data_IF_451778894603
#
_entry.id   IF_451778894603
#
_cell.length_a   1.000
_cell.length_b   1.000
_cell.length_c   1.000
_cell.angle_alpha   90.00
_cell.angle_beta   90.00
_cell.angle_gamma   90.00
#
_symmetry.space_group_name_H-M   'P 1'
#
loop_
_entity.id
_entity.type
_entity.pdbx_description
1 polymer ?
#
# COMPACT_ATOMS: atom_id res chain seq x y z
N UNK A 1 10.19 4.31 45.17
CA UNK A 1 9.33 3.03 44.47
C UNK A 1 8.89 4.25 43.05
N UNK A 2 9.87 3.76 41.39
CA UNK A 2 9.28 4.18 40.39
C UNK A 2 7.92 3.53 40.26
N UNK A 3 7.27 4.11 40.37
CA UNK A 3 5.81 3.17 40.10
C UNK A 3 5.94 2.93 38.03
N UNK A 4 6.40 2.09 37.95
CA UNK A 4 6.53 1.49 36.61
C UNK A 4 4.54 1.52 35.69
N UNK A 5 4.46 2.51 35.30
CA UNK A 5 3.43 2.39 34.55
C UNK A 5 3.17 1.64 33.51
N UNK A 6 1.49 0.80 33.64
CA UNK A 6 2.02 -0.08 32.49
C UNK A 6 1.21 0.22 31.00
N UNK A 7 0.87 1.96 31.19
CA UNK A 7 0.40 2.36 30.20
C UNK A 7 0.62 4.07 29.96
N UNK A 8 1.10 4.34 29.01
CA UNK A 8 1.43 6.02 29.07
C UNK A 8 0.51 6.78 27.94
N UNK A 9 0.54 7.90 28.18
CA UNK A 9 -0.84 8.58 27.06
C UNK A 9 -0.92 8.47 25.99
N UNK A 10 -0.43 7.89 25.14
CA UNK A 10 -0.21 7.73 23.66
C UNK A 10 -0.54 6.12 23.96
N UNK A 11 -1.29 5.52 24.54
CA UNK A 11 -1.71 4.33 24.94
C UNK A 11 -3.16 4.12 25.22
N UNK A 12 -3.81 5.65 25.63
CA UNK A 12 -4.81 6.38 25.91
C UNK A 12 -5.19 6.99 24.67
N UNK A 13 -4.76 6.82 23.29
CA UNK A 13 -5.33 7.44 21.94
C UNK A 13 -6.23 6.22 20.92
N UNK A 14 -6.31 5.08 21.69
CA UNK A 14 -6.97 3.91 21.51
C UNK A 14 -8.44 4.51 21.49
N UNK A 15 -9.14 5.09 22.50
CA UNK A 15 -10.21 5.23 23.13
C UNK A 15 -10.84 6.41 22.10
N UNK A 16 -11.76 6.66 21.81
CA UNK A 16 -12.38 8.03 20.76
C UNK A 16 -12.95 8.69 21.90
N UNK A 17 -14.24 8.13 22.81
CA UNK A 17 -14.51 9.01 23.66
C UNK A 17 -13.74 9.42 25.23
N UNK A 18 -14.31 10.14 25.43
CA UNK A 18 -13.38 10.84 27.15
C UNK A 18 -14.05 9.50 28.26
N UNK A 19 -15.77 8.90 28.41
CA UNK A 19 -15.87 8.03 29.17
C UNK A 19 -14.92 6.67 29.36
N UNK A 20 -14.58 6.05 28.02
CA UNK A 20 -14.09 4.66 28.05
C UNK A 20 -12.56 4.96 28.36
N UNK A 21 -11.93 6.33 28.20
CA UNK A 21 -10.65 6.53 28.86
C UNK A 21 -10.96 6.60 29.95
N UNK A 22 -11.99 7.29 30.36
CA UNK A 22 -12.10 7.29 32.29
C UNK A 22 -12.21 6.11 32.82
N UNK A 23 -13.32 5.23 32.70
CA UNK A 23 -12.85 3.87 32.45
C UNK A 23 -11.97 3.11 32.89
N UNK A 24 -11.27 2.79 31.37
CA UNK A 24 -9.95 2.24 31.74
C UNK A 24 -8.65 3.05 32.76
N UNK A 25 -8.84 4.34 32.69
CA UNK A 25 -7.84 5.19 33.63
C UNK A 25 -8.33 4.30 35.67
N UNK A 26 -9.72 4.87 35.80
CA UNK A 26 -10.50 3.87 37.20
C UNK A 26 -9.92 2.11 37.38
N UNK A 27 -9.81 1.40 36.13
CA UNK A 27 -9.05 0.21 36.20
C UNK A 27 -7.66 -0.13 36.92
N UNK A 28 -6.70 1.27 35.96
CA UNK A 28 -6.00 0.76 36.85
C UNK A 28 -5.23 1.42 37.37
N UNK A 29 -6.23 2.20 38.03
CA UNK A 29 -6.59 3.19 39.23
C UNK A 29 -6.04 2.12 40.21
N UNK A 30 -7.32 1.62 40.03
CA UNK A 30 -7.70 0.31 41.31
C UNK A 30 -6.51 -0.86 40.90
N UNK A 31 -6.11 -1.37 39.93
CA UNK A 31 -4.52 -1.99 40.00
C UNK A 31 -3.36 -1.58 40.84
N UNK A 32 -3.46 -0.71 40.41
CA UNK A 32 -2.14 0.49 41.00
C UNK A 32 -2.34 0.31 42.71
N UNK A 33 -3.40 0.59 42.91
CA UNK A 33 -3.73 0.26 44.88
C UNK A 33 -3.81 -1.10 45.09
N UNK A 34 -3.89 -1.75 44.48
CA UNK A 34 -3.86 -3.42 44.89
C UNK A 34 -5.40 -4.11 44.96
N UNK A 35 -5.84 -2.87 44.17
CA UNK A 35 -7.66 -3.84 44.42
C UNK A 35 -7.78 -5.12 43.13
N UNK A 36 -7.00 -5.95 43.28
CA UNK A 36 -6.93 -6.67 42.21
C UNK A 36 -8.49 -7.37 42.31
N UNK A 37 -9.13 -7.97 42.69
CA UNK A 37 -10.89 -7.91 42.66
C UNK A 37 -11.97 -7.33 42.05
N UNK A 38 -11.32 -5.55 42.86
CA UNK A 38 -12.04 -4.95 41.68
C UNK A 38 -11.45 -4.59 40.59
N UNK A 39 -10.53 -4.39 40.10
CA UNK A 39 -9.76 -4.34 39.33
C UNK A 39 -10.48 -5.46 37.99
N UNK A 40 -10.40 -6.50 38.41
CA UNK A 40 -11.28 -7.59 37.61
C UNK A 40 -12.37 -7.37 37.18
N UNK A 41 -13.53 -6.90 38.37
CA UNK A 41 -14.78 -6.65 38.43
C UNK A 41 -15.00 -5.80 36.84
N UNK A 42 -14.22 -4.78 37.51
CA UNK A 42 -14.47 -3.42 36.48
C UNK A 42 -13.86 -3.83 35.53
N UNK A 43 -12.93 -4.45 34.96
CA UNK A 43 -12.36 -4.71 33.15
C UNK A 43 -12.90 -5.46 32.86
N UNK A 44 -13.86 -6.63 32.97
CA UNK A 44 -14.81 -7.35 32.40
C UNK A 44 -16.04 -6.42 32.21
N UNK A 45 -16.48 -5.70 33.15
CA UNK A 45 -17.70 -4.72 32.15
C UNK A 45 -17.28 -3.82 31.60
N UNK A 46 -16.28 -3.06 31.69
CA UNK A 46 -15.70 -2.27 30.37
C UNK A 46 -15.63 -3.01 29.30
N UNK A 47 -15.10 -4.72 29.22
CA UNK A 47 -14.88 -5.19 27.89
C UNK A 47 -15.91 -5.52 27.13
N UNK A 48 -17.37 -6.00 28.52
CA UNK A 48 -18.82 -5.98 27.92
C UNK A 48 -19.53 -4.90 27.12
N UNK A 49 -19.29 -3.64 27.78
CA UNK A 49 -19.41 -2.45 27.62
C UNK A 49 -18.83 -2.12 26.02
N UNK A 50 -17.39 -2.71 25.91
CA UNK A 50 -17.21 -2.09 25.05
C UNK A 50 -17.14 -2.73 23.55
N UNK A 51 -17.34 -4.35 23.90
CA UNK A 51 -17.80 -5.18 22.79
C UNK A 51 -19.16 -4.64 22.65
N UNK A 52 -20.19 -4.40 23.20
CA UNK A 52 -21.64 -3.89 22.83
C UNK A 52 -21.40 -2.54 22.05
N UNK A 53 -20.99 -1.54 22.22
CA UNK A 53 -20.52 -0.81 21.73
C UNK A 53 -20.43 -0.71 20.53
N UNK A 54 -19.15 -1.64 20.08
CA UNK A 54 -18.58 -2.29 18.76
C UNK A 54 -19.76 -2.65 17.95
N UNK A 55 -20.45 -3.80 18.53
CA UNK A 55 -22.13 -4.24 18.24
C UNK A 55 -22.72 -3.09 17.62
N UNK A 56 -22.53 -2.23 18.01
CA UNK A 56 -23.68 -1.05 17.56
C UNK A 56 -23.33 -0.32 16.71
N UNK A 57 -21.87 -0.30 16.47
CA UNK A 57 -21.13 0.28 15.36
C UNK A 57 -21.27 -0.69 13.73
N UNK A 58 -21.31 -1.62 14.13
CA UNK A 58 -21.25 -2.86 13.09
C UNK A 58 -22.59 -2.81 12.74
N UNK A 59 -24.05 -2.45 13.35
CA UNK A 59 -25.67 -2.54 13.20
C UNK A 59 -25.44 -1.13 12.13
N UNK A 60 -25.01 0.03 12.77
CA UNK A 60 -25.12 1.09 12.52
C UNK A 60 -24.39 1.52 11.08
N UNK A 61 -23.66 0.61 10.82
CA UNK A 61 -22.47 0.64 9.59
C UNK A 61 -23.63 -0.49 8.57
N UNK A 62 -24.43 -0.94 9.01
CA UNK A 62 -25.41 -1.72 8.18
C UNK A 62 -25.27 -3.47 7.88
N UNK A 63 -24.14 -3.82 9.04
CA UNK A 63 -24.26 -5.57 9.56
C UNK A 63 -25.37 -5.91 9.50
N UNK A 64 -26.35 -7.00 9.21
CA UNK A 64 -27.83 -7.54 9.22
C UNK A 64 -27.48 -8.13 10.23
N UNK A 65 -26.33 -8.97 10.66
CA UNK A 65 -26.28 -9.81 11.80
C UNK A 65 -25.78 -8.88 13.01
N UNK A 66 -25.35 -8.05 12.76
CA UNK A 66 -25.35 -7.33 14.27
C UNK A 66 -26.60 -6.41 14.45
N UNK A 67 -27.34 -6.16 13.56
CA UNK A 67 -28.80 -5.22 13.86
C UNK A 67 -29.73 -6.18 14.11
N UNK A 68 -29.79 -7.64 13.74
CA UNK A 68 -30.42 -8.42 14.49
C UNK A 68 -29.88 -8.71 15.52
N UNK A 69 -29.10 -8.94 16.10
CA UNK A 69 -28.37 -9.65 17.59
C UNK A 69 -28.16 -7.66 18.29
N UNK A 70 -28.48 -7.14 17.81
CA UNK A 70 -28.50 -5.71 18.95
C UNK A 70 -30.37 -5.63 19.14
N UNK A 71 -31.17 -5.86 18.25
CA UNK A 71 -32.48 -6.07 18.86
C UNK A 71 -32.92 -6.83 19.37
N UNK A 72 -32.35 -8.33 19.38
CA UNK A 72 -32.20 -9.33 20.11
C UNK A 72 -31.86 -8.60 21.64
N UNK A 73 -30.78 -8.14 21.77
CA UNK A 73 -30.40 -8.20 23.37
C UNK A 73 -31.11 -6.93 23.70
N UNK A 74 -31.29 -5.62 23.07
CA UNK A 74 -32.30 -4.78 23.41
C UNK A 74 -33.58 -5.42 23.87
N UNK A 75 -34.33 -6.18 23.35
CA UNK A 75 -35.55 -7.30 23.95
C UNK A 75 -35.13 -7.70 25.01
N UNK A 76 -34.21 -8.30 25.19
CA UNK A 76 -33.92 -8.57 26.75
C UNK A 76 -33.27 -7.99 28.11
N UNK A 77 -33.06 -6.66 27.64
CA UNK A 77 -32.51 -5.34 28.02
C UNK A 77 -34.17 -4.90 28.78
N UNK A 78 -35.35 -4.40 27.77
CA UNK A 78 -36.66 -4.53 28.19
C UNK A 78 -37.31 -5.52 29.09
N UNK A 79 -36.85 -6.65 29.01
CA UNK A 79 -38.24 -7.80 29.53
C UNK A 79 -37.19 -8.06 30.92
N UNK A 80 -36.27 -7.36 31.68
CA UNK A 80 -35.63 -7.12 32.80
C UNK A 80 -35.07 -8.78 32.49
N UNK A 81 -34.43 -9.38 32.07
CA UNK A 81 -33.03 -10.84 31.63
C UNK A 81 -32.50 -10.46 32.38
N UNK A 82 -31.84 -11.43 33.31
CA UNK A 82 -30.22 -11.23 33.95
C UNK A 82 -29.07 -10.78 33.13
N UNK A 83 -28.51 -9.89 33.90
CA UNK A 83 -27.48 -8.96 32.73
C UNK A 83 -26.33 -10.28 32.89
N UNK A 84 -26.34 -11.57 33.27
CA UNK A 84 -25.31 -12.44 32.52
C UNK A 84 -25.85 -13.20 31.96
N UNK A 85 -26.95 -13.27 31.29
CA UNK A 85 -27.66 -13.61 30.04
C UNK A 85 -27.35 -12.46 28.69
N UNK A 86 -27.15 -11.59 28.81
CA UNK A 86 -27.09 -10.38 28.04
C UNK A 86 -25.62 -10.78 28.16
N UNK A 87 -24.94 -10.44 29.05
CA UNK A 87 -23.46 -10.64 28.91
C UNK A 87 -22.44 -11.42 27.90
N UNK A 88 -23.37 -12.80 28.02
CA UNK A 88 -23.33 -13.80 27.51
C UNK A 88 -23.66 -14.15 25.96
N UNK A 89 -24.77 -13.12 25.45
CA UNK A 89 -25.29 -13.12 24.10
C UNK A 89 -24.29 -12.19 23.33
N UNK A 90 -23.97 -11.73 23.87
CA UNK A 90 -22.89 -10.28 23.58
C UNK A 90 -21.46 -11.00 22.96
N UNK A 91 -20.83 -11.94 23.88
CA UNK A 91 -19.82 -12.59 23.96
C UNK A 91 -19.97 -13.65 22.83
N UNK A 92 -20.83 -14.23 22.95
CA UNK A 92 -21.35 -15.71 21.75
C UNK A 92 -21.55 -14.47 20.38
N UNK A 93 -21.96 -13.77 20.34
CA UNK A 93 -21.98 -13.21 18.71
C UNK A 93 -20.93 -13.06 18.36
N UNK A 94 -19.99 -12.50 18.95
CA UNK A 94 -18.32 -12.06 18.66
C UNK A 94 -17.21 -13.43 18.28
N UNK A 95 -18.00 -14.64 19.18
CA UNK A 95 -17.35 -15.52 18.90
C UNK A 95 -17.57 -16.34 17.51
N UNK A 96 -19.12 -16.62 17.66
CA UNK A 96 -19.52 -17.06 16.34
C UNK A 96 -19.27 -16.02 14.48
N UNK A 97 -19.25 -14.90 14.59
CA UNK A 97 -19.36 -14.08 13.63
C UNK A 97 -17.84 -13.48 12.99
N UNK A 98 -17.02 -13.38 14.41
CA UNK A 98 -15.64 -12.63 13.85
C UNK A 98 -14.56 -13.77 14.37
N UNK A 99 -14.63 -15.07 14.13
CA UNK A 99 -14.00 -16.11 14.51
C UNK A 99 -12.27 -16.03 14.38
N UNK A 100 -11.84 -15.58 13.13
CA UNK A 100 -10.35 -15.24 12.55
C UNK A 100 -9.45 -14.07 13.48
N UNK A 101 -10.79 -13.70 13.80
CA UNK A 101 -10.13 -12.69 15.30
C UNK A 101 -10.13 -13.16 16.46
N UNK A 102 -11.19 -13.39 17.22
CA UNK A 102 -11.54 -13.97 18.52
C UNK A 102 -11.12 -15.28 19.03
N UNK A 103 -10.64 -16.16 17.54
CA UNK A 103 -10.18 -17.45 18.31
C UNK A 103 -9.40 -17.37 19.22
N UNK A 104 -8.13 -15.98 18.98
CA UNK A 104 -6.94 -16.13 19.61
C UNK A 104 -6.86 -15.55 20.96
N UNK A 105 -8.12 -15.73 21.50
CA UNK A 105 -8.44 -15.07 22.80
C UNK A 105 -9.49 -15.13 23.32
N UNK A 106 -9.95 -15.96 23.19
CA UNK A 106 -11.35 -16.66 23.59
C UNK A 106 -11.25 -17.29 24.62
N UNK A 107 -10.04 -18.06 24.93
CA UNK A 107 -9.70 -18.16 26.40
C UNK A 107 -9.55 -17.87 27.44
N UNK A 108 -8.69 -16.12 26.75
CA UNK A 108 -8.88 -15.26 28.16
C UNK A 108 -9.94 -14.42 28.74
N UNK A 109 -10.93 -14.47 27.50
CA UNK A 109 -12.15 -13.51 27.40
C UNK A 109 -12.81 -14.78 29.11
N UNK A 110 -12.94 -16.21 28.47
CA UNK A 110 -13.40 -17.28 29.50
C UNK A 110 -12.78 -17.02 30.44
N UNK A 111 -11.77 -17.20 30.78
CA UNK A 111 -10.39 -17.18 31.73
C UNK A 111 -11.25 -15.42 33.00
N UNK A 112 -11.14 -14.49 32.46
CA UNK A 112 -11.52 -13.21 32.72
C UNK A 112 -12.89 -13.44 33.55
N UNK A 113 -13.74 -13.99 32.74
CA UNK A 113 -15.05 -14.34 33.52
C UNK A 113 -15.15 -15.19 34.45
N UNK A 114 -14.31 -16.25 34.03
CA UNK A 114 -14.16 -17.21 35.23
C UNK A 114 -13.92 -16.79 36.57
N UNK A 115 -12.77 -15.36 36.66
CA UNK A 115 -12.16 -14.92 37.38
C UNK A 115 -12.68 -13.55 37.99
N UNK A 116 -13.67 -13.25 37.03
CA UNK A 116 -14.65 -11.79 37.53
C UNK A 116 -15.77 -12.61 38.39
N UNK A 117 -16.10 -13.59 37.96
CA UNK A 117 -17.25 -14.37 38.75
C UNK A 117 -16.89 -14.88 40.78
N UNK A 118 -15.24 -15.57 40.02
CA UNK A 118 -15.13 -15.52 41.74
C UNK A 118 -14.56 -13.94 42.62
N UNK A 119 -14.23 -13.18 42.19
CA UNK A 119 -14.10 -12.16 42.21
C UNK A 119 -15.38 -11.51 43.11
N UNK A 120 -16.55 -11.31 42.38
CA UNK A 120 -18.06 -10.90 42.97
C UNK A 120 -18.80 -11.72 43.28
N UNK A 121 -18.73 -13.49 43.28
CA UNK A 121 -19.20 -13.65 44.20
C UNK A 121 -18.24 -14.59 45.75
N UNK A 122 -19.03 -14.75 47.19
CA UNK A 122 -18.18 -15.39 47.83
C UNK A 122 -18.24 -16.65 47.97
N UNK A 123 -17.67 -17.65 48.01
CA UNK A 123 -17.32 -18.69 48.21
C UNK A 123 -17.72 -19.23 49.78
N UNK A 124 -19.54 -19.98 49.60
CA UNK A 124 -20.06 -19.92 50.32
C UNK A 124 -19.49 -21.18 51.28
N UNK A 125 -18.57 -22.27 50.93
CA UNK A 125 -17.73 -23.69 51.78
C UNK A 125 -16.27 -23.55 52.58
N UNK A 126 -15.92 -22.11 51.89
CA UNK A 126 -14.36 -22.12 52.63
C UNK A 126 -14.06 -20.83 53.46
N UNK A 127 -14.91 -20.03 53.90
CA UNK A 127 -15.39 -18.30 54.27
C UNK A 127 -13.51 -17.48 54.01
N UNK A 128 -13.51 -17.94 52.89
CA UNK A 128 -11.89 -16.93 52.34
C UNK A 128 -12.51 -16.01 50.47
N UNK A 129 -12.56 -15.24 50.74
CA UNK A 129 -12.95 -14.45 49.87
C UNK A 129 -11.30 -14.71 48.36
N UNK A 130 -11.82 -15.05 47.55
CA UNK A 130 -10.80 -15.35 45.78
C UNK A 130 -10.02 -13.78 45.53
N UNK A 131 -8.83 -13.69 45.86
CA UNK A 131 -8.19 -12.82 45.47
C UNK A 131 -7.22 -12.97 44.50
N UNK A 132 -7.26 -12.72 43.04
CA UNK A 132 -6.09 -12.67 42.04
C UNK A 132 -5.09 -11.92 42.42
N UNK A 133 -3.50 -12.80 41.73
CA UNK A 133 -2.46 -12.06 42.03
C UNK A 133 -2.28 -10.98 41.14
N UNK A 134 -1.49 -10.09 41.21
CA UNK A 134 -0.58 -8.88 40.94
C UNK A 134 -0.43 -9.67 39.20
N UNK A 135 0.21 -10.69 38.77
CA UNK A 135 0.53 -11.13 37.68
C UNK A 135 -1.02 -11.71 37.07
N UNK A 136 -1.89 -11.88 37.79
CA UNK A 136 -3.51 -12.71 36.97
C UNK A 136 -4.01 -11.02 36.49
N UNK A 137 -3.90 -10.25 37.78
CA UNK A 137 -4.70 -8.87 36.97
C UNK A 137 -3.91 -8.08 35.93
N UNK A 138 -2.67 -8.24 36.10
CA UNK A 138 -1.76 -7.70 34.88
C UNK A 138 -1.98 -8.27 33.29
N UNK A 139 -1.77 -9.55 33.23
CA UNK A 139 -2.03 -10.45 32.54
C UNK A 139 -3.24 -10.06 31.62
N UNK A 140 -4.42 -10.09 32.40
CA UNK A 140 -5.85 -9.94 32.17
C UNK A 140 -5.94 -8.54 31.39
N UNK A 141 -5.63 -7.55 32.46
CA UNK A 141 -5.71 -6.23 31.17
C UNK A 141 -4.63 -5.99 30.17
N UNK A 142 -3.52 -6.00 30.20
CA UNK A 142 -2.88 -6.48 28.80
C UNK A 142 -3.65 -7.20 27.80
N UNK A 143 -3.77 -8.30 28.09
CA UNK A 143 -4.65 -9.26 26.94
C UNK A 143 -5.66 -8.36 26.11
N UNK A 144 -7.00 -7.89 27.43
CA UNK A 144 -8.02 -7.26 27.04
C UNK A 144 -7.54 -5.89 26.29
N UNK A 145 -6.93 -5.46 26.75
CA UNK A 145 -6.17 -3.89 26.44
C UNK A 145 -5.69 -4.50 24.41
N UNK A 146 -4.79 -5.09 24.25
CA UNK A 146 -4.70 -5.66 23.16
C UNK A 146 -5.45 -6.15 21.70
N UNK A 147 -5.93 -6.66 22.85
CA UNK A 147 -7.09 -7.72 22.10
C UNK A 147 -8.86 -7.33 21.57
N UNK A 148 -9.15 -6.61 22.90
CA UNK A 148 -10.24 -5.91 22.87
C UNK A 148 -10.16 -4.40 22.37
N UNK A 149 -10.13 -3.69 23.36
CA UNK A 149 -10.42 -2.25 23.73
C UNK A 149 -9.46 -1.59 22.90
N UNK A 150 -8.16 -1.80 22.50
CA UNK A 150 -7.60 -1.07 21.43
C UNK A 150 -7.67 -1.35 20.16
N UNK A 151 -9.22 -2.53 19.76
CA UNK A 151 -9.67 -2.54 18.21
C UNK A 151 -10.44 -2.08 18.35
N UNK A 152 -10.55 -1.41 16.89
CA UNK A 152 -11.52 -0.77 16.44
C UNK A 152 -12.92 -1.46 15.99
N UNK A 153 -14.10 -1.19 15.62
CA UNK A 153 -15.60 -1.48 14.70
C UNK A 153 -15.91 -0.81 13.66
N UNK A 154 -16.23 -1.35 12.77
CA UNK A 154 -16.30 -3.06 12.61
C UNK A 154 -15.32 -3.59 12.23
N UNK A 155 -15.05 -5.36 12.30
CA UNK A 155 -14.45 -6.16 12.34
C UNK A 155 -14.58 -6.48 10.65
N UNK A 156 -13.72 -5.45 9.72
CA UNK A 156 -14.32 -6.15 8.24
C UNK A 156 -13.43 -7.26 8.28
N UNK A 157 -13.94 -8.64 8.06
CA UNK A 157 -12.74 -9.98 7.80
C UNK A 157 -12.81 -10.53 6.58
N UNK A 158 -13.60 -9.49 5.29
CA UNK A 158 -13.27 -9.73 3.88
C UNK A 158 -13.65 -8.36 3.32
N UNK A 159 -12.79 -7.80 2.80
CA UNK A 159 -12.86 -6.60 2.50
C UNK A 159 -13.27 -6.32 0.69
N UNK A 160 -13.42 -7.85 0.31
CA UNK A 160 -14.18 -7.58 -1.14
C UNK A 160 -15.71 -7.55 -0.99
N UNK A 161 -16.24 -8.10 -0.09
CA UNK A 161 -17.72 -8.23 0.36
C UNK A 161 -18.32 -6.95 0.38
N UNK A 162 -17.84 -6.20 1.04
CA UNK A 162 -17.71 -5.28 1.38
C UNK A 162 -17.62 -3.75 0.52
N UNK A 163 -16.40 -3.73 -0.18
CA UNK A 163 -15.61 -2.36 -1.10
C UNK A 163 -15.90 -2.82 -2.67
N UNK A 164 -17.06 -3.48 -3.25
CA UNK A 164 -17.69 -4.36 -4.39
C UNK A 164 -17.94 -2.67 -5.14
N UNK A 165 -18.87 -1.66 -4.16
CA UNK A 165 -19.15 -0.90 -5.16
C UNK A 165 -18.11 0.27 -4.98
N UNK A 166 -17.13 0.49 -4.33
CA UNK A 166 -16.34 1.15 -4.33
C UNK A 166 -15.10 1.33 -5.33
N UNK A 167 -15.11 -0.39 -5.42
CA UNK A 167 -13.73 -0.78 -6.60
C UNK A 167 -14.46 -0.59 -7.88
N UNK A 168 -16.08 -0.91 -7.80
CA UNK A 168 -16.34 -0.45 -9.65
C UNK A 168 -16.13 1.19 -9.74
N UNK A 169 -16.89 1.90 -8.77
CA UNK A 169 -16.61 3.36 -8.74
C UNK A 169 -15.39 4.02 -8.89
N UNK A 170 -13.96 3.40 -7.91
CA UNK A 170 -12.99 3.88 -8.74
C UNK A 170 -12.68 3.42 -10.08
N UNK A 171 -13.01 2.04 -10.88
CA UNK A 171 -13.09 1.37 -11.98
C UNK A 171 -13.21 2.90 -12.80
N UNK A 172 -14.32 3.45 -12.71
CA UNK A 172 -15.00 3.78 -13.54
C UNK A 172 -14.63 5.57 -13.62
N UNK A 173 -14.13 6.27 -12.41
CA UNK A 173 -13.44 7.35 -12.02
C UNK A 173 -11.50 6.83 -11.95
N UNK A 174 -10.78 6.28 -12.61
CA UNK A 174 -9.92 6.02 -13.17
C UNK A 174 -9.62 5.83 -13.94
N UNK A 175 -9.29 6.75 -14.88
CA UNK A 175 -8.89 6.85 -16.15
C UNK A 175 -7.60 6.13 -16.92
N UNK A 176 -6.73 6.50 -15.62
CA UNK A 176 -5.49 5.82 -16.44
C UNK A 176 -4.44 5.32 -15.15
N UNK A 177 -3.91 3.99 -15.30
CA UNK A 177 -2.66 3.73 -14.05
C UNK A 177 -1.58 4.20 -14.21
N UNK A 178 -1.30 5.36 -13.76
CA UNK A 178 0.47 5.65 -14.08
C UNK A 178 1.66 4.84 -13.52
N UNK A 179 2.62 4.76 -13.87
CA UNK A 179 3.60 3.97 -13.82
C UNK A 179 4.40 3.95 -12.27
N UNK A 180 4.40 4.93 -11.83
CA UNK A 180 4.65 5.94 -10.23
C UNK A 180 3.92 6.11 -9.21
N UNK A 181 2.37 5.50 -9.19
CA UNK A 181 1.99 5.26 -7.91
C UNK A 181 0.52 5.54 -8.47
N UNK A 182 0.08 5.92 -7.11
CA UNK A 182 -1.62 6.43 -7.17
C UNK A 182 -1.96 7.71 -6.46
N UNK A 183 -2.45 8.42 -6.76
CA UNK A 183 -3.34 9.89 -6.15
C UNK A 183 -3.39 9.81 -4.67
N UNK A 184 -2.73 10.31 -3.71
CA UNK A 184 -2.77 10.49 -2.33
C UNK A 184 -4.21 10.46 -1.58
N UNK A 185 -5.43 11.36 -2.50
CA UNK A 185 -6.21 11.44 -1.82
C UNK A 185 -7.53 9.99 -1.79
N UNK A 186 -7.25 8.92 -2.94
CA UNK A 186 -7.87 7.87 -3.41
C UNK A 186 -6.93 6.91 -2.12
N UNK A 187 -5.54 6.93 -1.74
CA UNK A 187 -5.07 6.32 -0.93
C UNK A 187 -5.66 6.43 1.12
N UNK A 188 -5.86 7.83 0.92
CA UNK A 188 -6.44 8.41 2.12
C UNK A 188 -7.83 7.67 2.39
N UNK A 189 -8.68 7.77 1.16
CA UNK A 189 -10.16 7.55 1.27
C UNK A 189 -10.29 6.07 1.71
N UNK A 190 -9.73 5.41 1.08
CA UNK A 190 -9.14 3.75 0.69
C UNK A 190 -8.85 3.67 3.07
N UNK A 191 -7.77 4.24 2.71
CA UNK A 191 -7.55 3.72 4.62
C UNK A 191 -8.16 4.11 5.29
N UNK A 192 -8.71 5.36 5.39
CA UNK A 192 -9.79 5.87 6.31
C UNK A 192 -10.99 5.01 6.49
N UNK A 193 -12.10 4.68 5.29
CA UNK A 193 -12.89 3.56 5.27
C UNK A 193 -12.45 2.87 5.50
N UNK A 194 -11.36 1.71 5.03
CA UNK A 194 -11.45 0.20 5.30
C UNK A 194 -10.02 -0.24 6.25
N UNK A 195 -9.38 -0.07 5.52
CA UNK A 195 -7.43 -0.51 6.03
C UNK A 195 -7.49 -0.01 7.15
N UNK A 196 -7.72 1.14 8.16
CA UNK A 196 -7.49 1.47 9.64
C UNK A 196 -8.39 0.79 11.03
N UNK A 197 -9.34 0.09 10.09
CA UNK A 197 -10.07 -0.97 11.12
C UNK A 197 -10.26 -2.30 10.64
N UNK A 198 -8.96 -2.88 9.91
CA UNK A 198 -8.85 -3.80 10.01
C UNK A 198 -7.55 -4.37 10.49
N UNK A 199 -8.12 -5.67 11.49
CA UNK A 199 -6.81 -6.68 11.96
C UNK A 199 -5.73 -7.08 10.53
N UNK A 200 -4.71 -7.37 10.77
CA UNK A 200 -3.62 -7.73 10.07
C UNK A 200 -4.23 -9.01 9.33
N UNK A 201 -4.56 -10.06 10.15
CA UNK A 201 -5.51 -11.02 9.15
C UNK A 201 -6.00 -10.99 8.06
N UNK A 202 -7.21 -10.34 8.58
CA UNK A 202 -8.11 -9.50 7.86
C UNK A 202 -7.65 -8.83 6.25
N UNK A 203 -6.39 -8.05 6.75
CA UNK A 203 -5.83 -7.23 5.93
C UNK A 203 -4.86 -8.00 4.90
N UNK A 204 -4.32 -9.43 5.35
CA UNK A 204 -3.64 -10.36 5.00
C UNK A 204 -4.57 -10.86 4.07
N UNK A 205 -5.33 -11.59 4.41
CA UNK A 205 -6.64 -12.39 3.79
C UNK A 205 -7.33 -11.34 2.43
N UNK A 206 -7.61 -9.71 2.38
CA UNK A 206 -8.29 -9.65 1.54
C UNK A 206 -6.82 -9.20 0.57
N UNK A 207 -5.88 -8.89 0.97
CA UNK A 207 -4.38 -8.78 -0.17
C UNK A 207 -4.56 -9.28 -1.13
N UNK A 208 -4.43 -10.76 -0.31
CA UNK A 208 -4.59 -12.07 -1.44
C UNK A 208 -5.66 -11.82 -2.32
N UNK A 209 -6.79 -11.79 -1.80
CA UNK A 209 -7.84 -11.86 -2.90
C UNK A 209 -7.83 -10.74 -3.83
N UNK A 210 -7.43 -9.33 -3.67
CA UNK A 210 -7.47 -8.49 -4.44
C UNK A 210 -6.05 -8.61 -5.50
N UNK A 211 -5.02 -8.96 -5.09
CA UNK A 211 -3.72 -9.29 -5.90
C UNK A 211 -4.15 -10.45 -6.79
N UNK A 212 -4.56 -11.38 -6.43
CA UNK A 212 -5.19 -12.47 -7.48
C UNK A 212 -6.34 -11.97 -8.60
N UNK A 213 -7.00 -11.06 -7.89
CA UNK A 213 -8.34 -10.58 -8.43
C UNK A 213 -7.56 -9.75 -9.87
N UNK A 214 -6.54 -8.89 -9.16
CA UNK A 214 -6.11 -7.97 -10.03
C UNK A 214 -4.89 -8.76 -11.15
N UNK A 215 -4.15 -9.21 -10.71
CA UNK A 215 -3.11 -9.95 -11.83
C UNK A 215 -3.11 -11.25 -11.97
N UNK A 216 -4.13 -12.05 -11.72
CA UNK A 216 -4.67 -13.79 -11.83
C UNK A 216 -5.76 -13.90 -12.67
N UNK A 217 -7.10 -13.23 -11.98
CA UNK A 217 -8.37 -13.35 -12.58
C UNK A 217 -8.35 -12.87 -13.59
N UNK A 218 -8.98 -13.91 -14.93
CA UNK A 218 -9.43 -13.71 -16.55
C UNK A 218 -10.89 -13.51 -16.21
N UNK A 219 -11.70 -13.43 -15.08
CA UNK A 219 -13.07 -12.84 -14.78
C UNK A 219 -13.53 -11.46 -15.63
N UNK A 220 -14.52 -11.59 -16.39
CA UNK A 220 -15.02 -10.55 -17.24
C UNK A 220 -15.27 -9.34 -15.84
N UNK A 221 -15.63 -9.97 -14.69
CA UNK A 221 -15.47 -8.14 -13.60
C UNK A 221 -14.44 -8.18 -13.38
N UNK A 222 -13.20 -9.02 -13.31
CA UNK A 222 -12.11 -8.48 -12.79
C UNK A 222 -11.23 -7.42 -13.83
N UNK A 223 -11.84 -7.74 -15.42
CA UNK A 223 -11.04 -7.02 -16.23
C UNK A 223 -11.91 -5.26 -16.88
N UNK A 224 -12.83 -5.63 -16.02
CA UNK A 224 -14.08 -4.17 -16.45
C UNK A 224 -13.36 -4.01 -15.19
N UNK A 225 -13.04 -4.26 -13.60
CA UNK A 225 -12.89 -3.41 -12.50
C UNK A 225 -11.62 -3.22 -12.35
N UNK A 226 -10.29 -3.60 -12.94
CA UNK A 226 -9.11 -3.27 -13.13
C UNK A 226 -8.73 -2.23 -12.19
N UNK A 227 -9.02 -0.64 -13.06
CA UNK A 227 -8.75 0.24 -11.79
C UNK A 227 -9.30 -0.19 -10.38
N UNK A 228 -10.11 -0.10 -9.75
CA UNK A 228 -10.34 0.21 -8.62
C UNK A 228 -9.62 -1.12 -8.00
N UNK A 229 -9.68 -2.53 -8.65
CA UNK A 229 -8.73 -3.73 -8.04
C UNK A 229 -7.31 -2.95 -7.74
N UNK A 230 -6.89 -2.38 -8.58
CA UNK A 230 -5.69 -1.65 -8.19
C UNK A 230 -5.25 -0.88 -7.26
N UNK A 231 -6.25 -0.07 -7.23
CA UNK A 231 -6.60 1.15 -6.41
C UNK A 231 -6.26 0.80 -5.18
N UNK A 232 -7.00 -0.54 -4.86
CA UNK A 232 -7.18 -1.18 -3.51
C UNK A 232 -5.93 -1.97 -3.04
N UNK A 233 -5.51 -2.59 -4.23
CA UNK A 233 -4.21 -3.43 -4.03
C UNK A 233 -2.56 -2.51 -3.67
N UNK A 234 -2.89 -1.32 -4.66
CA UNK A 234 -2.12 -0.34 -4.54
C UNK A 234 -1.90 0.12 -2.67
N UNK A 235 -3.01 0.71 -2.16
CA UNK A 235 -3.59 1.16 -1.02
C UNK A 235 -3.07 0.33 -0.11
N UNK A 236 -3.67 -1.13 -0.36
CA UNK A 236 -2.80 -2.10 0.67
C UNK A 236 -1.49 -2.29 1.23
N UNK A 237 -0.71 -2.06 0.14
CA UNK A 237 0.19 -2.47 -0.36
C UNK A 237 1.15 -1.29 0.62
N UNK A 238 0.87 -0.38 0.22
CA UNK A 238 1.21 0.97 1.07
C UNK A 238 0.70 0.87 2.38
N UNK A 239 -0.29 0.66 2.82
CA UNK A 239 -1.00 0.94 4.25
C UNK A 239 0.04 -0.39 4.86
N UNK A 240 0.09 -1.64 4.51
CA UNK A 240 1.10 -3.06 5.04
C UNK A 240 2.56 -1.96 5.35
N UNK A 241 3.12 -1.53 4.36
CA UNK A 241 4.73 -1.56 4.33
C UNK A 241 4.33 -0.07 5.27
N UNK A 242 4.14 0.89 5.27
CA UNK A 242 3.35 2.04 6.43
C UNK A 242 3.36 1.70 8.07
N UNK A 243 2.84 0.43 8.23
CA UNK A 243 2.94 -0.05 9.46
C UNK A 243 3.65 -1.24 9.90
N UNK A 244 4.89 -1.47 9.01
CA UNK A 244 5.68 -2.69 9.33
C UNK A 244 5.18 -3.65 8.95
N UNK A 245 3.95 -4.45 8.17
CA UNK A 245 3.80 -5.51 7.86
C UNK A 245 4.53 -6.08 7.17
N UNK A 246 5.72 -6.27 6.91
CA UNK A 246 6.54 -6.41 5.48
C UNK A 246 6.32 -8.02 5.57
N UNK A 247 6.36 -8.88 6.62
CA UNK A 247 6.25 -10.24 6.76
C UNK A 247 5.09 -11.22 5.80
N UNK A 248 3.75 -10.14 5.74
CA UNK A 248 3.00 -10.12 4.66
C UNK A 248 3.50 -10.98 2.94
N UNK A 249 4.67 -10.45 2.31
CA UNK A 249 5.16 -10.37 1.51
C UNK A 249 6.28 -11.62 1.55
N UNK A 250 6.22 -12.02 2.08
CA UNK A 250 7.04 -13.20 2.41
C UNK A 250 6.41 -14.51 2.47
N UNK A 251 4.59 -14.43 2.84
CA UNK A 251 4.31 -15.80 3.11
C UNK A 251 3.78 -16.70 1.82
N UNK A 252 4.41 -17.81 2.08
CA UNK A 252 4.08 -19.14 0.68
C UNK A 252 2.83 -18.84 -0.28
N UNK A 253 1.49 -18.50 0.77
CA UNK A 253 0.31 -18.24 -0.19
C UNK A 253 0.48 -16.19 -1.12
N UNK A 254 1.26 -15.78 -0.60
CA UNK A 254 1.13 -14.54 -1.52
C UNK A 254 2.54 -14.73 -2.72
N UNK A 255 3.35 -15.41 -2.10
CA UNK A 255 4.24 -15.89 -3.43
C UNK A 255 3.58 -16.41 -4.55
N UNK A 256 2.92 -17.49 -4.15
CA UNK A 256 2.25 -18.46 -5.15
C UNK A 256 1.39 -18.20 -5.98
N UNK A 257 0.94 -16.50 -5.62
CA UNK A 257 -0.23 -15.77 -6.21
C UNK A 257 0.58 -15.22 -7.67
N UNK A 258 1.79 -14.20 -6.82
CA UNK A 258 2.63 -13.66 -7.92
C UNK A 258 3.27 -14.91 -9.33
N UNK A 259 4.00 -15.74 -8.59
CA UNK A 259 4.48 -16.52 -9.58
C UNK A 259 2.99 -17.46 -10.56
N UNK A 260 1.71 -17.01 -10.48
CA UNK A 260 0.55 -17.26 -11.58
C UNK A 260 0.45 -16.83 -12.24
N UNK A 261 1.38 -15.12 -11.86
CA UNK A 261 1.43 -14.06 -13.27
C UNK A 261 1.98 -14.68 -14.28
N UNK A 262 1.47 -14.57 -15.35
CA UNK A 262 1.24 -14.69 -16.67
C UNK A 262 1.86 -14.19 -17.67
N UNK A 263 3.21 -13.88 -18.38
CA UNK A 263 3.03 -12.86 -19.69
C UNK A 263 1.71 -12.67 -20.54
N UNK A 264 1.17 -13.85 -20.91
CA UNK A 264 -0.09 -13.58 -21.82
C UNK A 264 -1.61 -12.83 -21.15
N UNK A 265 -2.07 -12.99 -19.93
CA UNK A 265 -2.40 -11.92 -19.28
C UNK A 265 -2.39 -10.84 -18.89
N UNK A 266 -1.52 -10.59 -18.81
CA UNK A 266 -0.44 -8.85 -19.03
C UNK A 266 -0.39 -8.25 -20.20
N UNK A 267 -0.02 -8.90 -21.46
CA UNK A 267 -0.22 -8.66 -22.49
C UNK A 267 -1.63 -8.05 -23.55
N UNK A 268 -2.61 -8.66 -22.93
CA UNK A 268 -4.19 -8.79 -23.04
C UNK A 268 -4.81 -7.84 -22.55
N UNK A 269 -4.04 -7.20 -21.11
CA UNK A 269 -4.65 -6.57 -20.67
C UNK A 269 -3.60 -4.94 -20.48
N UNK A 270 -3.11 -4.13 -20.96
CA UNK A 270 -2.58 -3.21 -20.98
C UNK A 270 -2.71 -2.39 -19.48
N UNK A 271 -3.77 -1.98 -18.19
CA UNK A 271 -4.00 -1.37 -17.50
C UNK A 271 -3.31 -2.34 -16.34
N UNK A 272 -3.70 -4.29 -16.34
CA UNK A 272 -3.16 -5.11 -15.91
C UNK A 272 -1.99 -5.00 -15.53
N UNK A 273 -0.92 -4.68 -16.83
CA UNK A 273 0.34 -4.48 -16.74
C UNK A 273 1.16 -3.48 -16.27
N UNK A 274 0.62 -1.83 -16.60
CA UNK A 274 0.50 -0.83 -15.79
C UNK A 274 0.47 -1.21 -14.18
N UNK A 275 -0.95 -1.21 -13.35
CA UNK A 275 -0.66 -1.99 -12.09
C UNK A 275 0.41 -2.91 -11.46
N UNK A 276 0.80 -3.64 -11.70
CA UNK A 276 2.14 -4.51 -11.89
C UNK A 276 3.16 -3.40 -11.73
N UNK A 277 3.30 -2.69 -13.23
CA UNK A 277 4.97 -1.83 -12.88
C UNK A 277 4.86 -0.70 -12.00
N UNK A 278 3.68 -0.27 -11.89
CA UNK A 278 3.12 0.40 -10.65
C UNK A 278 3.72 -0.04 -9.08
N UNK A 279 3.19 -1.20 -8.99
CA UNK A 279 3.33 -1.51 -7.93
C UNK A 279 5.14 -2.18 -7.62
N UNK A 280 5.74 -2.48 -8.40
CA UNK A 280 7.14 -3.07 -8.44
C UNK A 280 8.25 -1.41 -8.57
N UNK A 281 7.46 -0.83 -9.00
CA UNK A 281 8.58 0.57 -9.29
C UNK A 281 8.30 1.36 -7.77
N UNK A 282 6.72 1.59 -7.10
CA UNK A 282 7.06 2.39 -6.04
C UNK A 282 7.12 1.40 -4.81
N UNK A 283 6.88 0.08 -5.19
CA UNK A 283 7.53 -0.98 -3.81
C UNK A 283 8.47 -1.91 -4.20
N UNK A 284 9.57 -1.84 -3.46
CA UNK A 284 10.90 -2.87 -3.72
C UNK A 284 10.76 -4.14 -3.43
N UNK A 285 9.75 -4.60 -2.81
CA UNK A 285 9.70 -5.75 -1.69
C UNK A 285 8.71 -6.42 -2.40
N UNK A 286 7.91 -5.70 -3.47
CA UNK A 286 6.99 -6.22 -4.22
C UNK A 286 7.91 -6.64 -5.59
N UNK A 287 8.74 -5.71 -5.92
CA UNK A 287 9.56 -6.33 -7.48
C UNK A 287 10.72 -7.50 -6.76
N UNK A 288 10.87 -7.25 -5.64
CA UNK A 288 11.55 -8.84 -5.39
C UNK A 288 11.07 -10.29 -5.29
N UNK A 289 9.70 -10.04 -5.03
CA UNK A 289 8.71 -11.40 -5.05
C UNK A 289 8.66 -11.59 -6.92
N UNK A 290 8.45 -10.31 -7.63
CA UNK A 290 8.25 -10.67 -8.77
C UNK A 290 9.33 -11.05 -10.25
N UNK A 291 10.72 -11.09 -9.10
CA UNK A 291 12.14 -11.26 -9.69
C UNK A 291 12.22 -12.66 -9.97
N UNK A 292 11.42 -13.34 -8.93
CA UNK A 292 11.30 -14.77 -9.02
C UNK A 292 10.43 -15.16 -9.99
N UNK A 293 9.66 -14.58 -10.80
CA UNK A 293 8.94 -15.12 -12.00
C UNK A 293 9.57 -14.16 -13.14
N UNK A 294 10.88 -14.80 -13.61
CA UNK A 294 11.70 -14.08 -14.57
C UNK A 294 11.40 -14.07 -15.93
N UNK A 295 9.89 -15.02 -16.12
CA UNK A 295 9.22 -14.74 -17.68
C UNK A 295 8.43 -13.02 -17.35
N UNK A 296 7.82 -12.65 -16.77
CA UNK A 296 7.23 -11.60 -16.46
C UNK A 296 7.62 -10.54 -15.86
N UNK A 297 9.41 -10.87 -15.06
CA UNK A 297 10.33 -9.74 -14.68
C UNK A 297 10.32 -9.48 -15.94
N UNK A 298 11.23 -10.30 -16.90
CA UNK A 298 11.98 -9.92 -18.06
C UNK A 298 10.94 -8.96 -18.99
N UNK A 299 9.59 -9.84 -19.06
CA UNK A 299 8.41 -8.70 -20.05
C UNK A 299 8.25 -7.78 -19.38
N UNK A 300 8.23 -6.99 -18.50
CA UNK A 300 7.59 -5.96 -17.45
C UNK A 300 9.06 -5.27 -17.73
N UNK A 301 10.42 -5.75 -17.44
CA UNK A 301 11.26 -4.71 -17.31
C UNK A 301 11.72 -4.27 -19.57
N UNK A 302 11.49 -5.23 -20.21
CA UNK A 302 11.54 -4.84 -21.49
C UNK A 302 10.52 -3.51 -21.95
N UNK A 303 9.28 -4.02 -21.04
CA UNK A 303 8.35 -2.86 -21.64
C UNK A 303 8.31 -1.52 -21.25
N UNK A 304 8.83 -1.35 -19.60
CA UNK A 304 9.41 -0.21 -19.33
C UNK A 304 10.61 0.43 -20.00
N UNK A 305 11.85 -0.64 -19.44
CA UNK A 305 13.39 0.10 -20.39
C UNK A 305 13.61 0.26 -22.01
N UNK A 306 12.42 0.19 -22.72
CA UNK A 306 12.29 0.02 -24.28
C UNK A 306 12.20 1.59 -24.64
N UNK A 307 11.48 1.84 -23.42
CA UNK A 307 10.50 3.49 -23.76
C UNK A 307 12.12 4.29 -23.19
N UNK A 308 11.86 5.68 -23.66
CA UNK A 308 12.88 6.95 -23.34
C UNK A 308 12.71 7.54 -21.73
N UNK A 309 11.53 7.08 -21.37
CA UNK A 309 10.70 7.89 -20.27
C UNK A 309 11.25 6.51 -19.29
N UNK A 310 11.44 5.32 -19.50
CA UNK A 310 11.63 4.31 -18.70
C UNK A 310 12.63 4.42 -18.21
N UNK A 311 13.73 4.69 -19.06
CA UNK A 311 15.36 4.83 -18.85
C UNK A 311 15.88 4.60 -17.72
N UNK A 312 15.25 5.97 -16.82
CA UNK A 312 15.04 6.61 -15.54
C UNK A 312 14.86 5.37 -14.02
N UNK A 313 14.02 4.25 -14.95
CA UNK A 313 14.22 3.19 -13.98
C UNK A 313 14.90 1.73 -14.04
N UNK A 314 16.57 1.97 -14.63
CA UNK A 314 17.07 0.62 -14.73
C UNK A 314 17.28 0.62 -13.63
N UNK A 315 17.65 1.46 -12.56
CA UNK A 315 18.62 1.17 -12.04
C UNK A 315 17.78 0.48 -10.49
N UNK A 316 16.29 1.02 -10.43
CA UNK A 316 14.94 0.45 -10.09
C UNK A 316 14.84 -1.22 -10.58
N UNK A 317 15.16 -1.46 -11.52
CA UNK A 317 15.14 -3.04 -12.02
C UNK A 317 16.20 -3.54 -11.70
N UNK A 318 17.11 -3.07 -11.87
CA UNK A 318 18.52 -3.45 -11.90
C UNK A 318 19.20 -2.96 -10.81
N UNK A 319 19.37 -2.52 -9.54
CA UNK A 319 19.72 -2.31 -8.37
C UNK A 319 21.51 -2.78 -8.42
N UNK A 320 22.11 -3.57 -8.68
CA UNK A 320 23.25 -4.33 -8.13
C UNK A 320 23.81 -4.30 -9.53
N UNK A 321 23.22 -3.80 -10.60
CA UNK A 321 24.55 -4.24 -11.95
C UNK A 321 25.51 -3.33 -11.80
N UNK A 322 26.85 -3.38 -11.93
CA UNK A 322 27.71 -2.28 -12.45
C UNK A 322 27.30 -1.15 -13.50
N UNK A 323 26.80 -1.80 -14.41
CA UNK A 323 26.71 -1.28 -15.48
C UNK A 323 25.78 0.28 -15.11
N UNK A 324 26.02 1.64 -15.81
CA UNK A 324 25.56 2.90 -15.81
C UNK A 324 24.26 2.91 -16.13
N UNK A 325 23.22 3.52 -16.14
CA UNK A 325 22.01 4.24 -17.21
C UNK A 325 22.65 4.62 -18.22
N UNK A 326 24.06 5.15 -18.85
CA UNK A 326 24.46 5.69 -19.99
C UNK A 326 24.73 4.60 -20.74
N UNK A 327 25.53 3.44 -20.05
CA UNK A 327 26.32 2.38 -20.89
C UNK A 327 24.86 1.74 -21.41
N UNK A 328 23.81 1.48 -20.67
CA UNK A 328 22.92 0.68 -20.90
C UNK A 328 21.56 1.59 -22.25
N UNK A 329 21.40 2.93 -21.87
CA UNK A 329 21.36 3.71 -23.10
C UNK A 329 22.02 3.67 -24.19
N UNK A 330 22.99 3.07 -24.54
CA UNK A 330 23.63 2.76 -25.41
C UNK A 330 23.94 1.67 -25.98
N UNK A 331 23.97 0.56 -25.50
CA UNK A 331 23.07 -0.64 -26.31
C UNK A 331 22.45 -0.62 -26.86
N UNK A 332 21.06 -0.05 -25.96
CA UNK A 332 19.79 -0.05 -26.26
C UNK A 332 18.90 0.90 -27.20
N UNK A 333 19.38 1.01 -28.75
CA UNK A 333 18.99 1.58 -30.03
C UNK A 333 16.93 2.08 -29.56
N UNK A 334 16.77 1.14 -28.87
CA UNK A 334 14.96 1.49 -28.69
C UNK A 334 14.55 2.77 -28.02
N UNK A 335 15.57 2.92 -27.15
CA UNK A 335 15.35 4.48 -26.33
C UNK A 335 15.81 5.31 -27.30
N UNK A 336 16.34 5.14 -28.35
CA UNK A 336 16.82 6.78 -29.01
C UNK A 336 16.28 7.23 -29.60
N UNK A 337 15.50 8.18 -28.72
CA UNK A 337 14.06 8.61 -29.94
C UNK A 337 14.61 10.46 -29.44
N UNK A 338 15.00 11.09 -30.73
CA UNK A 338 15.41 12.36 -30.45
C UNK A 338 14.31 13.45 -30.35
N UNK A 339 12.49 12.92 -30.32
CA UNK A 339 11.81 14.06 -29.39
C UNK A 339 12.01 14.56 -27.81
N UNK A 340 12.74 13.09 -27.27
CA UNK A 340 13.30 13.11 -26.34
C UNK A 340 14.26 13.42 -25.59
N UNK A 341 15.08 14.01 -26.20
CA UNK A 341 16.51 14.54 -26.03
C UNK A 341 16.51 14.98 -24.80
N UNK A 342 16.12 15.64 -24.36
CA UNK A 342 16.19 16.70 -23.35
C UNK A 342 16.04 15.48 -21.96
N UNK A 343 14.86 14.60 -21.90
CA UNK A 343 14.55 14.07 -20.75
C UNK A 343 15.91 12.64 -20.84
N UNK A 344 15.85 11.93 -22.28
CA UNK A 344 17.22 11.34 -21.88
C UNK A 344 18.39 11.96 -21.53
N UNK A 345 18.84 13.36 -21.52
CA UNK A 345 19.89 13.96 -21.39
C UNK A 345 20.16 14.29 -19.94
N UNK A 346 18.69 14.81 -19.18
CA UNK A 346 18.21 14.81 -17.85
C UNK A 346 18.67 13.28 -17.20
N UNK A 347 18.57 12.08 -17.90
CA UNK A 347 18.60 10.88 -17.10
C UNK A 347 19.70 10.46 -17.11
N UNK A 348 20.76 10.54 -18.08
CA UNK A 348 22.01 10.29 -17.99
C UNK A 348 23.36 11.46 -17.60
N UNK A 349 23.14 12.25 -17.88
CA UNK A 349 24.05 13.34 -17.71
C UNK A 349 24.49 13.54 -16.03
N UNK A 350 24.18 12.70 -15.01
CA UNK A 350 24.60 12.38 -13.52
C UNK A 350 25.93 11.32 -13.66
N UNK A 351 25.71 10.55 -14.73
CA UNK A 351 26.55 9.71 -14.51
C UNK A 351 28.08 9.55 -14.99
N UNK A 352 28.66 8.61 -14.21
CA UNK A 352 29.99 9.03 -13.93
C UNK A 352 30.85 9.11 -15.36
N UNK A 353 30.21 7.91 -16.54
CA UNK A 353 30.53 7.61 -17.94
C UNK A 353 30.19 8.36 -18.61
N UNK A 354 28.86 9.71 -18.28
CA UNK A 354 28.75 10.58 -19.71
C UNK A 354 29.68 10.99 -20.37
N UNK A 355 29.63 11.60 -21.31
CA UNK A 355 30.25 11.95 -22.81
C UNK A 355 29.31 12.69 -23.46
N UNK A 356 29.04 13.57 -23.27
CA UNK A 356 28.19 14.76 -24.26
C UNK A 356 28.25 14.74 -25.99
N UNK A 357 29.46 14.70 -26.07
CA UNK A 357 29.77 14.36 -27.66
C UNK A 357 29.22 13.31 -28.35
N UNK A 358 29.51 12.13 -27.55
CA UNK A 358 28.77 11.16 -27.98
C UNK A 358 27.43 10.75 -27.84
N UNK A 359 27.01 11.31 -26.51
CA UNK A 359 25.34 11.34 -27.08
C UNK A 359 24.76 12.15 -27.84
N UNK A 360 25.50 13.62 -28.50
CA UNK A 360 24.81 14.50 -29.35
C UNK A 360 24.56 13.57 -30.52
N UNK A 361 25.65 12.69 -30.64
CA UNK A 361 26.02 11.74 -31.98
C UNK A 361 24.87 10.99 -31.99
N UNK A 362 24.39 9.99 -31.22
CA UNK A 362 23.75 9.27 -31.14
C UNK A 362 22.41 9.81 -31.02
N UNK A 363 22.04 10.97 -30.27
CA UNK A 363 20.32 11.64 -30.80
C UNK A 363 20.65 12.16 -32.03
N UNK A 364 21.43 12.58 -32.57
CA UNK A 364 21.32 13.10 -34.56
C UNK A 364 21.24 12.17 -35.23
N UNK A 365 21.61 11.28 -34.97
CA UNK A 365 21.18 9.44 -35.87
C UNK A 365 19.95 9.06 -35.58
N UNK A 366 19.83 9.48 -34.29
CA UNK A 366 18.06 8.86 -33.79
C UNK A 366 17.23 10.11 -34.65
N UNK A 367 17.23 10.92 -35.33
CA UNK A 367 16.25 11.60 -36.13
C UNK A 367 15.71 11.18 -37.34
N UNK A 368 14.05 10.33 -37.12
CA UNK A 368 13.77 9.28 -38.52
C UNK A 368 14.11 10.59 -39.72
N UNK A 369 14.37 9.68 -40.67
CA UNK A 369 14.09 9.71 -42.18
C UNK A 369 12.90 10.11 -42.58
N UNK A 370 11.73 9.99 -42.17
CA UNK A 370 10.39 10.41 -42.45
C UNK A 370 9.56 11.01 -41.35
N UNK A 371 9.29 11.99 -41.74
CA UNK A 371 7.88 12.63 -41.17
C UNK A 371 9.00 13.22 -39.57
N UNK A 372 10.02 13.43 -39.52
CA UNK A 372 10.91 13.59 -38.48
C UNK A 372 11.27 15.10 -38.00
N UNK A 373 10.93 16.06 -38.72
CA UNK A 373 10.92 17.48 -38.43
C UNK A 373 10.80 18.22 -37.22
N UNK A 374 9.70 17.45 -36.76
CA UNK A 374 9.86 18.12 -34.50
C UNK A 374 10.56 17.04 -34.45
N UNK A 375 10.97 15.93 -34.43
CA UNK A 375 12.30 15.24 -33.96
C UNK A 375 13.42 15.98 -34.31
N UNK A 376 13.71 16.77 -35.38
CA UNK A 376 15.08 17.56 -35.81
C UNK A 376 14.86 18.55 -35.20
N UNK A 377 13.59 19.22 -34.91
CA UNK A 377 13.67 20.88 -34.17
C UNK A 377 13.52 20.43 -32.91
N UNK A 378 13.58 19.10 -32.13
CA UNK A 378 13.64 18.67 -30.52
C UNK A 378 15.18 19.01 -30.29
N UNK A 379 15.92 17.68 -30.84
CA UNK A 379 17.22 18.19 -31.33
C UNK A 379 18.03 19.05 -31.35
N UNK A 380 17.89 19.97 -32.71
CA UNK A 380 18.23 21.06 -32.98
C UNK A 380 18.84 22.33 -31.55
N UNK A 381 16.81 22.51 -30.81
CA UNK A 381 17.16 22.98 -29.67
C UNK A 381 18.26 22.78 -28.77
N UNK A 382 18.46 21.35 -28.19
CA UNK A 382 19.03 20.88 -27.54
C UNK A 382 20.42 21.28 -27.73
N UNK A 383 20.72 21.01 -28.74
CA UNK A 383 22.19 20.47 -29.62
C UNK A 383 22.56 22.40 -29.67
N UNK A 384 22.37 23.36 -29.73
CA UNK A 384 22.19 24.45 -29.43
C UNK A 384 22.20 25.16 -27.91
N UNK A 385 21.87 25.05 -27.17
CA UNK A 385 21.59 24.82 -25.72
C UNK A 385 22.78 24.69 -25.04
N UNK A 386 23.75 23.24 -25.37
CA UNK A 386 24.61 22.82 -25.00
C UNK A 386 25.92 22.94 -25.96
N UNK A 387 25.94 23.98 -26.99
CA UNK A 387 27.20 24.35 -27.69
C UNK A 387 28.75 24.66 -27.28
N UNK A 388 27.62 25.56 -26.29
CA UNK A 388 29.27 25.82 -25.57
C UNK A 388 30.29 24.64 -25.44
N UNK A 389 29.49 23.29 -25.04
CA UNK A 389 30.35 22.49 -24.09
C UNK A 389 30.62 21.18 -24.69
N UNK A 390 30.78 21.98 -25.90
CA UNK A 390 31.21 20.76 -27.37
C UNK A 390 32.70 21.77 -28.31
N UNK A 391 33.80 21.02 -28.64
CA UNK A 391 34.49 21.66 -29.53
C UNK A 391 34.09 21.34 -30.93
N UNK A 392 34.80 22.55 -31.35
CA UNK A 392 34.50 22.62 -32.97
C UNK A 392 34.27 21.38 -33.86
N UNK A 393 35.25 20.67 -33.20
CA UNK A 393 35.57 18.75 -34.16
C UNK A 393 34.37 18.43 -34.21
N UNK A 394 34.00 18.46 -32.65
CA UNK A 394 32.70 17.45 -32.29
C UNK A 394 31.58 18.09 -33.21
N UNK A 395 31.22 19.32 -33.03
CA UNK A 395 29.78 20.50 -33.44
C UNK A 395 30.01 19.74 -34.98
N UNK A 396 31.19 20.10 -35.96
CA UNK A 396 31.24 19.55 -37.54
C UNK A 396 30.63 17.95 -37.48
N UNK A 397 31.71 17.23 -36.54
CA UNK A 397 30.85 15.48 -36.82
C UNK A 397 29.37 15.70 -36.84
N UNK A 398 28.20 16.46 -35.64
CA UNK A 398 27.72 16.14 -35.62
C UNK A 398 26.69 16.72 -36.58
N UNK A 399 27.24 18.16 -37.17
CA UNK A 399 26.22 18.91 -38.59
C UNK A 399 26.80 17.74 -39.70
N UNK A 400 27.85 17.26 -39.65
CA UNK A 400 28.00 15.86 -41.11
C UNK A 400 26.82 15.18 -41.03
N UNK A 401 26.57 14.55 -40.00
CA UNK A 401 25.11 13.60 -39.23
C UNK A 401 24.06 14.56 -40.19
N UNK A 402 23.91 15.32 -39.59
CA UNK A 402 22.95 16.16 -39.79
C UNK A 402 22.02 16.82 -41.01
N UNK A 403 23.18 17.04 -41.46
CA UNK A 403 23.28 17.18 -42.69
C UNK A 403 22.27 16.36 -43.94
N UNK A 404 22.95 14.68 -43.87
CA UNK A 404 22.70 13.79 -44.59
C UNK A 404 21.05 13.64 -44.39
N UNK A 405 20.57 14.07 -43.31
CA UNK A 405 18.89 13.58 -43.19
C UNK A 405 17.73 14.99 -43.92
N UNK A 406 17.68 14.86 -44.62
CA UNK A 406 16.57 15.37 -45.31
C UNK A 406 15.52 16.20 -44.31
N UNK A 407 14.89 15.17 -43.92
CA UNK A 407 14.26 16.01 -42.59
C UNK A 407 14.88 16.79 -41.42
N UNK A 408 16.30 17.12 -41.41
CA UNK A 408 17.25 17.73 -40.72
C UNK A 408 17.15 19.02 -41.86
N UNK A 409 17.75 19.15 -42.89
CA UNK A 409 18.29 20.11 -43.95
C UNK A 409 16.84 20.50 -44.60
N UNK A 410 15.60 20.18 -44.77
CA UNK A 410 14.28 20.84 -45.30
C UNK A 410 13.28 21.37 -44.11
N UNK A 411 13.43 21.65 -42.97
CA UNK A 411 12.48 22.39 -41.95
C UNK A 411 12.66 23.45 -41.92
N UNK A 412 11.52 24.28 -41.94
CA UNK A 412 11.79 25.99 -42.41
C UNK A 412 13.10 26.79 -41.52
N UNK A 413 13.26 26.23 -39.93
CA UNK A 413 13.91 26.98 -39.29
C UNK A 413 15.32 25.68 -39.59
N UNK A 414 15.80 25.54 -40.44
CA UNK A 414 17.10 25.28 -40.81
C UNK A 414 18.17 26.00 -40.98
N UNK A 415 17.79 27.01 -42.27
CA UNK A 415 18.33 28.55 -42.47
C UNK A 415 18.99 29.09 -41.14
N UNK A 416 18.15 29.46 -40.71
CA UNK A 416 17.76 30.35 -39.39
C UNK A 416 19.15 29.63 -38.15
N UNK A 417 18.96 28.36 -37.77
CA UNK A 417 19.89 27.44 -36.72
C UNK A 417 21.04 27.43 -37.44
N UNK A 418 21.34 27.09 -38.91
CA UNK A 418 22.81 27.19 -38.97
C UNK A 418 23.39 28.47 -38.97
N UNK A 419 22.97 29.31 -39.25
CA UNK A 419 23.60 30.36 -39.47
C UNK A 419 24.17 30.62 -37.53
N UNK A 420 23.07 30.47 -36.85
CA UNK A 420 23.59 30.76 -35.23
C UNK A 420 24.78 29.47 -35.08
N UNK A 421 24.83 28.25 -35.48
CA UNK A 421 25.65 27.65 -35.27
C UNK A 421 27.25 27.97 -35.82
N UNK A 422 26.97 28.24 -36.92
CA UNK A 422 28.63 28.64 -37.92
C UNK A 422 28.71 29.94 -37.65
N UNK A 423 28.06 31.16 -36.99
CA UNK A 423 28.33 32.19 -36.00
C UNK A 423 29.32 31.78 -35.02
N UNK A 424 28.65 31.10 -34.31
CA UNK A 424 29.49 30.50 -32.82
C UNK A 424 30.70 29.82 -33.56
N UNK A 425 30.93 28.86 -34.49
CA UNK A 425 32.00 28.20 -34.89
C UNK A 425 33.10 29.13 -35.00
N UNK A 426 32.82 30.53 -35.60
CA UNK A 426 33.73 31.44 -36.31
C UNK A 426 34.11 32.67 -34.98
N UNK A 427 33.27 32.65 -33.93
CA UNK A 427 33.85 33.22 -33.05
C UNK A 427 34.83 32.51 -31.89
N UNK A 428 34.74 31.06 -31.70
CA UNK A 428 35.84 30.25 -31.44
C UNK A 428 37.40 30.06 -31.82
#
# INVERSE_FOLDING_TARGET
MVIKVLFDEKDFRVFDNADSRNYFKEILQSYYSQNYRATVVLLYSFVIYDLFIKLQNMANEGDKKADKKLKEINTMIEDDEKYSKVENEIIQFFKDNCPLYFDRFIEDIDYLKNCRNKCAHLKVNDNTLYVPSDYHARMLICSMYDHILSVKAPFIMDLFSIAQTDVEEYAESISYIPSDGLDNLIKNSITAKYLKRMTYDSLKKSYKTFVRLLLVSDAEECIKNVCGLYAFTFTMTDYAIKNGYSSLFSEETIIDIYSKINVEGLKNSSPRANALISLITSYPIVMDIVRDNKDVFDYISNQVLTKPRGLNLYKVFFPRESKSIYCYFKENTSVHEAIYTDVLYETVKDCDDFDLAEFVVIMANAIPTFNGFHYADCFMNFFKEHITELSTSEINGVLEIYQRNGQCTNRARNAADMSEIEKYIREQ
#
